data_IF_377792884407
#
_entry.id   IF_377792884407
#
_cell.length_a   1.000
_cell.length_b   1.000
_cell.length_c   1.000
_cell.angle_alpha   90.00
_cell.angle_beta   90.00
_cell.angle_gamma   90.00
#
_symmetry.space_group_name_H-M   'P 1'
#
loop_
_entity.id
_entity.type
_entity.pdbx_description
1 polymer ?
#
# COMPACT_ATOMS: atom_id res chain seq x y z
N UNK A 1 -4.93 17.95 -10.88
CA UNK A 1 -5.23 17.35 -9.50
C UNK A 1 -5.78 16.17 -9.04
N UNK A 2 -6.76 15.64 -9.90
CA UNK A 2 -6.74 13.95 -9.63
C UNK A 2 -5.56 13.11 -9.60
N UNK A 3 -4.82 13.23 -10.95
CA UNK A 3 -3.48 13.01 -12.13
C UNK A 3 -2.76 12.96 -10.95
N UNK A 4 -2.73 14.07 -10.22
CA UNK A 4 -1.71 14.60 -9.27
C UNK A 4 -1.86 13.42 -7.71
N UNK A 5 -2.92 13.30 -7.57
CA UNK A 5 -3.44 12.50 -6.33
C UNK A 5 -3.71 10.73 -6.82
N UNK A 6 -3.34 10.21 -7.90
CA UNK A 6 -3.25 9.05 -8.08
C UNK A 6 -1.83 8.83 -8.02
N UNK A 7 -0.96 9.64 -9.10
CA UNK A 7 0.25 9.32 -8.82
C UNK A 7 0.83 9.40 -7.52
N UNK A 8 0.53 10.42 -6.09
CA UNK A 8 0.90 10.23 -5.15
C UNK A 8 0.36 8.77 -4.46
N UNK A 9 -0.50 8.21 -4.54
CA UNK A 9 -1.86 6.95 -4.17
C UNK A 9 -0.53 5.87 -4.71
N UNK A 10 -0.31 6.05 -6.16
CA UNK A 10 0.66 5.08 -6.70
C UNK A 10 2.27 5.04 -6.49
N UNK A 11 2.70 5.92 -5.81
CA UNK A 11 3.92 6.32 -5.35
C UNK A 11 3.35 5.70 -3.88
N UNK A 12 2.37 5.95 -3.42
CA UNK A 12 2.28 5.17 -1.65
C UNK A 12 2.50 3.87 -1.38
N UNK A 13 1.58 3.39 -2.62
CA UNK A 13 1.55 1.74 -2.92
C UNK A 13 3.02 1.17 -3.06
N UNK A 14 3.99 1.48 -4.03
CA UNK A 14 5.06 1.30 -4.49
C UNK A 14 6.08 1.34 -3.17
N UNK A 15 6.18 1.88 -2.76
CA UNK A 15 6.71 2.76 -1.03
C UNK A 15 6.48 1.30 -0.28
N UNK A 16 5.34 1.06 -0.45
CA UNK A 16 4.71 -0.11 0.36
C UNK A 16 5.19 -1.69 0.24
N UNK A 17 5.23 -1.89 -1.10
CA UNK A 17 6.07 -2.98 -1.34
C UNK A 17 7.23 -3.13 -1.61
N UNK A 18 7.86 -2.19 -1.41
CA UNK A 18 8.85 -1.93 -1.01
C UNK A 18 9.84 -2.53 0.19
N UNK A 19 8.83 -1.84 1.19
CA UNK A 19 8.96 -1.82 2.59
C UNK A 19 8.84 -3.48 3.24
N UNK A 20 7.35 -4.30 2.19
CA UNK A 20 7.18 -5.32 2.74
C UNK A 20 8.47 -6.29 2.20
N UNK A 21 9.02 -5.95 1.53
CA UNK A 21 9.75 -6.74 0.64
C UNK A 21 10.87 -6.70 1.22
N UNK A 22 11.34 -5.78 2.30
CA UNK A 22 12.43 -5.79 2.97
C UNK A 22 12.25 -5.89 4.50
N UNK A 23 10.82 -5.98 5.08
CA UNK A 23 10.78 -6.94 6.07
C UNK A 23 10.64 -8.02 5.69
N UNK A 24 10.46 -9.22 4.92
CA UNK A 24 10.61 -10.52 4.13
C UNK A 24 12.16 -10.82 4.13
N UNK A 25 12.75 -10.01 3.88
CA UNK A 25 14.14 -10.25 3.90
C UNK A 25 14.72 -10.42 4.98
N UNK A 26 14.51 -9.33 5.66
CA UNK A 26 14.96 -8.82 7.05
C UNK A 26 14.38 -10.20 7.69
N UNK A 27 13.16 -10.93 7.62
CA UNK A 27 13.00 -11.97 8.66
C UNK A 27 13.30 -13.38 8.20
N UNK A 28 13.65 -13.21 6.82
CA UNK A 28 14.67 -14.23 5.90
C UNK A 28 16.16 -14.71 6.47
N UNK A 29 16.54 -13.34 6.69
CA UNK A 29 18.47 -13.44 7.65
C UNK A 29 18.00 -13.33 9.31
N UNK A 30 16.96 -13.17 9.42
CA UNK A 30 16.80 -14.09 11.12
C UNK A 30 16.18 -15.50 11.79
N UNK A 31 15.85 -15.83 10.49
CA UNK A 31 15.38 -17.25 10.44
C UNK A 31 16.31 -18.13 10.30
N UNK A 32 17.35 -17.62 9.22
CA UNK A 32 18.84 -18.36 9.18
C UNK A 32 19.69 -18.04 10.08
N UNK A 33 19.66 -17.31 11.25
CA UNK A 33 20.95 -16.99 12.22
C UNK A 33 20.33 -18.01 13.21
N UNK A 34 18.96 -18.41 13.49
CA UNK A 34 18.11 -19.10 14.61
C UNK A 34 18.34 -20.06 13.92
N UNK A 35 18.04 -21.13 12.72
CA UNK A 35 18.70 -21.82 12.38
C UNK A 35 20.20 -22.97 12.66
N UNK A 36 20.96 -21.89 12.46
CA UNK A 36 22.21 -21.46 11.97
C UNK A 36 22.86 -22.16 13.89
N UNK A 37 22.03 -20.88 14.70
CA UNK A 37 22.56 -21.29 16.43
C UNK A 37 21.75 -22.31 16.65
N UNK A 38 20.61 -22.97 16.01
CA UNK A 38 20.39 -24.52 16.60
C UNK A 38 21.36 -25.41 16.15
N UNK A 39 21.71 -25.59 15.28
CA UNK A 39 22.86 -26.08 14.80
C UNK A 39 24.05 -26.12 15.46
N UNK A 40 24.50 -25.15 15.67
CA UNK A 40 25.84 -25.07 16.71
C UNK A 40 25.13 -25.53 17.80
N UNK A 41 24.34 -25.58 18.28
CA UNK A 41 24.06 -26.46 19.84
C UNK A 41 23.55 -27.46 20.13
N UNK A 42 23.24 -28.20 19.06
CA UNK A 42 22.79 -29.44 18.41
C UNK A 42 24.54 -30.28 18.24
N UNK A 43 25.04 -29.38 17.82
CA UNK A 43 26.55 -29.82 17.76
C UNK A 43 27.51 -30.11 19.28
N UNK A 44 27.00 -29.36 19.85
CA UNK A 44 27.88 -29.32 21.40
C UNK A 44 27.05 -30.55 22.18
N UNK A 45 26.21 -30.44 22.44
CA UNK A 45 24.91 -31.56 22.99
C UNK A 45 25.08 -32.99 22.60
N UNK A 46 25.83 -33.05 21.16
CA UNK A 46 26.21 -34.56 20.55
C UNK A 46 27.93 -34.94 21.10
N UNK A 47 28.48 -34.12 22.03
CA UNK A 47 29.87 -34.38 22.78
C UNK A 47 31.23 -33.83 21.62
N UNK A 48 31.20 -33.65 20.52
CA UNK A 48 31.97 -33.34 19.50
C UNK A 48 33.38 -32.67 20.14
N UNK A 49 32.97 -31.38 21.34
CA UNK A 49 33.48 -30.86 22.16
C UNK A 49 33.79 -31.55 23.41
N UNK A 50 34.56 -32.75 23.68
CA UNK A 50 34.54 -33.75 24.56
C UNK A 50 35.50 -32.37 26.05
N UNK A 51 34.80 -33.12 27.17
CA UNK A 51 35.46 -32.09 28.57
C UNK A 51 37.21 -32.22 28.42
N UNK A 52 38.14 -32.56 27.23
CA UNK A 52 39.55 -32.21 27.54
C UNK A 52 40.15 -31.00 26.58
N UNK A 53 39.24 -30.50 25.69
CA UNK A 53 39.51 -28.76 25.13
C UNK A 53 39.03 -27.90 25.87
N UNK A 54 39.06 -27.36 27.10
CA UNK A 54 38.39 -26.18 27.62
C UNK A 54 39.26 -24.59 26.63
N UNK A 55 39.50 -24.56 26.14
CA UNK A 55 39.75 -23.45 25.10
C UNK A 55 38.96 -23.01 23.88
N UNK A 56 38.74 -24.36 23.52
CA UNK A 56 37.98 -24.91 22.46
C UNK A 56 36.78 -24.53 22.84
N UNK A 57 36.01 -25.21 24.27
CA UNK A 57 34.42 -24.85 24.91
C UNK A 57 34.37 -23.04 25.29
N UNK A 58 35.44 -22.46 25.77
CA UNK A 58 35.11 -21.37 25.65
C UNK A 58 35.16 -19.93 24.35
N UNK A 59 36.10 -20.59 23.24
CA UNK A 59 35.51 -20.20 22.22
C UNK A 59 34.33 -20.11 21.19
N UNK A 60 34.02 -21.21 21.72
CA UNK A 60 32.28 -21.73 21.02
C UNK A 60 31.44 -20.97 21.73
N UNK A 61 31.58 -21.02 23.30
CA UNK A 61 30.18 -20.15 23.98
C UNK A 61 30.57 -18.71 23.90
N UNK A 62 31.83 -18.19 23.48
CA UNK A 62 31.88 -16.67 22.97
C UNK A 62 31.13 -16.33 21.43
N UNK A 63 31.21 -17.31 20.58
CA UNK A 63 30.58 -17.47 19.55
C UNK A 63 29.27 -17.67 19.66
N UNK A 64 28.22 -18.00 20.46
CA UNK A 64 27.33 -18.53 20.26
C UNK A 64 26.72 -17.56 21.35
N UNK A 65 27.41 -16.91 22.23
CA UNK A 65 26.70 -15.04 22.69
C UNK A 65 27.05 -14.31 21.40
N UNK A 66 27.62 -14.02 20.76
CA UNK A 66 28.07 -13.16 20.01
C UNK A 66 26.60 -13.22 18.59
N UNK A 67 26.08 -14.74 18.49
CA UNK A 67 25.31 -15.09 17.54
C UNK A 67 24.01 -14.99 18.30
N UNK A 68 23.70 -14.82 19.26
CA UNK A 68 22.52 -14.00 20.55
C UNK A 68 22.10 -12.89 20.21
N UNK A 69 23.59 -11.93 20.93
CA UNK A 69 23.31 -10.94 20.43
C UNK A 69 22.98 -9.92 18.59
N UNK A 70 23.25 -10.80 17.90
CA UNK A 70 22.93 -10.69 16.10
C UNK A 70 21.75 -10.77 15.99
N UNK A 71 21.61 -11.93 16.61
CA UNK A 71 19.67 -12.23 16.71
C UNK A 71 18.80 -11.33 17.05
N UNK A 72 19.33 -10.86 18.19
CA UNK A 72 18.43 -9.55 18.81
C UNK A 72 18.93 -8.21 18.19
N UNK A 73 19.58 -8.10 17.29
CA UNK A 73 19.53 -7.08 16.56
C UNK A 73 18.71 -6.95 15.80
N UNK A 74 19.02 -8.20 14.91
CA UNK A 74 18.25 -8.43 13.63
C UNK A 74 16.03 -8.75 13.77
N UNK A 75 16.32 -9.19 15.37
CA UNK A 75 14.71 -9.05 15.15
C UNK A 75 14.07 -7.71 15.59
N UNK A 76 15.20 -6.87 16.20
CA UNK A 76 14.34 -5.06 16.13
C UNK A 76 14.55 -4.78 15.10
N UNK A 77 15.35 -4.80 14.26
CA UNK A 77 15.68 -4.34 13.06
C UNK A 77 14.32 -4.69 11.52
N UNK A 78 13.84 -6.45 12.28
CA UNK A 78 12.31 -6.57 11.49
C UNK A 78 11.27 -5.93 12.14
N UNK A 79 11.40 -5.72 13.71
CA UNK A 79 9.98 -4.81 14.24
C UNK A 79 10.09 -3.57 13.89
N UNK A 80 11.48 -3.26 13.67
CA UNK A 80 11.41 -1.47 13.02
C UNK A 80 11.02 -1.43 11.98
N UNK A 81 11.27 -2.30 11.11
CA UNK A 81 10.69 -2.58 9.53
C UNK A 81 9.38 -2.89 9.22
N UNK A 82 8.84 -3.86 10.46
CA UNK A 82 6.94 -3.80 10.49
C UNK A 82 6.50 -2.62 10.63
N UNK A 83 6.85 -1.86 11.61
CA UNK A 83 6.35 -0.62 12.24
C UNK A 83 6.22 0.63 10.75
N UNK A 84 7.53 0.36 10.37
CA UNK A 84 7.41 1.29 8.79
C UNK A 84 6.40 0.96 7.82
N UNK A 85 6.02 -0.75 7.69
CA UNK A 85 5.01 -1.06 7.19
C UNK A 85 3.62 -0.67 7.37
N UNK A 86 3.38 -0.36 8.78
CA UNK A 86 1.84 -0.16 9.14
C UNK A 86 1.87 1.08 8.80
N UNK A 87 2.87 2.57 9.11
CA UNK A 87 3.04 3.50 8.98
C UNK A 87 2.65 3.83 7.29
N UNK A 88 3.30 3.58 6.39
CA UNK A 88 2.89 3.34 5.29
C UNK A 88 1.53 3.41 4.62
N UNK A 89 1.26 1.96 5.20
CA UNK A 89 -0.19 1.10 4.96
C UNK A 89 -1.31 2.90 5.09
N UNK A 90 -1.35 3.54 6.82
CA UNK A 90 -2.01 4.27 6.98
C UNK A 90 -1.88 5.52 5.75
N UNK A 91 -0.98 5.90 5.49
CA UNK A 91 -0.65 7.05 4.78
C UNK A 91 -1.28 6.69 3.10
N UNK A 92 -1.12 5.38 3.01
CA UNK A 92 -1.49 4.86 1.66
C UNK A 92 -3.23 4.93 1.78
N UNK A 93 -3.67 4.49 2.65
CA UNK A 93 -5.06 5.08 2.73
C UNK A 93 -5.85 5.94 2.83
N UNK A 94 -5.08 6.87 3.63
CA UNK A 94 -5.12 8.93 3.65
C UNK A 94 -5.47 8.97 2.18
N UNK A 95 -4.46 8.63 1.05
CA UNK A 95 -4.04 8.89 -0.05
C UNK A 95 -5.17 8.51 -1.03
N UNK A 96 -6.01 7.21 -0.83
CA UNK A 96 -6.94 6.71 -1.09
C UNK A 96 -8.30 7.12 -0.75
N UNK A 97 -8.37 7.92 -0.29
CA UNK A 97 -9.08 8.74 0.84
C UNK A 97 -9.61 10.19 -0.30
N UNK A 98 -8.42 10.77 -0.25
CA UNK A 98 -8.16 12.16 -0.66
C UNK A 98 -8.73 11.98 -2.31
N UNK A 99 -8.02 11.01 -2.91
CA UNK A 99 -8.22 10.63 -4.68
C UNK A 99 -9.89 10.60 -4.68
N UNK A 100 -10.90 9.54 -3.78
CA UNK A 100 -11.89 9.42 -3.98
C UNK A 100 -13.15 10.57 -3.66
N UNK A 101 -12.07 11.30 -2.61
CA UNK A 101 -13.27 12.50 -2.47
C UNK A 101 -13.02 13.56 -3.62
N UNK A 102 -11.89 13.58 -4.39
CA UNK A 102 -11.83 14.44 -5.44
C UNK A 102 -12.85 14.12 -6.52
N UNK A 103 -12.43 12.47 -7.19
CA UNK A 103 -13.14 11.47 -8.20
C UNK A 103 -14.95 11.88 -7.60
N UNK A 104 -15.08 11.74 -6.47
CA UNK A 104 -16.71 12.25 -5.62
C UNK A 104 -17.17 13.56 -6.36
N UNK A 105 -15.97 14.69 -6.37
CA UNK A 105 -16.36 16.03 -6.48
C UNK A 105 -16.49 16.10 -8.22
N UNK A 106 -15.77 15.95 -8.70
CA UNK A 106 -15.50 15.70 -10.35
C UNK A 106 -17.02 15.05 -10.84
N UNK A 107 -17.50 13.97 -10.28
CA UNK A 107 -18.30 13.38 -10.56
C UNK A 107 -19.54 14.27 -10.45
N UNK A 108 -19.83 14.95 -9.38
CA UNK A 108 -20.94 15.83 -9.04
C UNK A 108 -20.96 17.02 -10.21
N UNK A 109 -19.92 17.63 -10.77
CA UNK A 109 -19.75 18.53 -11.44
C UNK A 109 -20.02 18.77 -12.57
N UNK A 110 -19.88 16.66 -13.48
CA UNK A 110 -20.45 16.01 -14.48
C UNK A 110 -21.77 16.52 -14.64
N UNK A 111 -22.38 15.73 -13.65
CA UNK A 111 -24.01 15.43 -13.34
C UNK A 111 -24.13 16.69 -13.63
N UNK A 112 -23.62 17.84 -12.79
CA UNK A 112 -24.78 19.02 -12.82
C UNK A 112 -24.67 19.74 -14.60
N UNK A 113 -23.68 19.60 -14.79
CA UNK A 113 -23.12 20.50 -16.41
C UNK A 113 -24.44 19.06 -17.12
N UNK A 114 -23.94 17.95 -17.59
CA UNK A 114 -25.02 16.97 -17.73
C UNK A 114 -26.50 17.42 -18.10
N UNK A 115 -26.95 17.81 -15.92
CA UNK A 115 -28.18 18.22 -16.19
C UNK A 115 -28.33 19.58 -16.67
N UNK A 116 -27.90 20.56 -16.72
CA UNK A 116 -27.72 21.46 -17.19
C UNK A 116 -27.54 21.79 -18.48
N UNK A 117 -27.23 21.09 -19.27
CA UNK A 117 -27.47 20.56 -20.92
C UNK A 117 -28.41 20.04 -21.71
N UNK A 118 -29.40 18.96 -20.97
CA UNK A 118 -30.15 18.28 -21.07
C UNK A 118 -31.35 19.19 -20.60
N UNK A 119 -31.22 20.17 -19.94
CA UNK A 119 -32.93 21.44 -19.39
C UNK A 119 -32.81 22.52 -20.83
N UNK A 120 -31.30 22.86 -21.25
CA UNK A 120 -31.24 23.71 -22.39
C UNK A 120 -31.80 23.06 -23.54
N UNK A 121 -31.26 21.36 -24.02
CA UNK A 121 -31.82 20.79 -24.96
C UNK A 121 -33.29 20.82 -25.27
N UNK A 122 -33.93 20.42 -24.55
CA UNK A 122 -35.25 20.10 -24.02
C UNK A 122 -36.32 21.39 -24.04
N UNK A 123 -35.64 22.30 -23.64
CA UNK A 123 -36.38 23.76 -23.65
C UNK A 123 -36.28 24.21 -24.66
N UNK A 124 -35.45 24.39 -26.05
CA UNK A 124 -35.14 24.59 -27.20
C UNK A 124 -35.48 23.51 -28.39
N UNK A 125 -35.75 22.29 -27.88
CA UNK A 125 -37.03 21.51 -28.57
C UNK A 125 -38.12 21.89 -28.16
N UNK A 126 -38.58 21.97 -27.39
CA UNK A 126 -40.12 22.45 -27.08
C UNK A 126 -40.41 23.93 -27.72
N UNK A 127 -39.53 25.21 -27.80
CA UNK A 127 -39.25 26.04 -28.58
C UNK A 127 -39.81 25.67 -30.12
N UNK A 128 -39.01 24.96 -30.57
CA UNK A 128 -38.78 24.36 -31.91
C UNK A 128 -40.36 23.72 -32.16
N UNK A 129 -40.94 23.03 -31.74
CA UNK A 129 -41.95 22.81 -31.66
C UNK A 129 -43.39 23.30 -31.61
N UNK A 130 -43.26 24.22 -30.82
CA UNK A 130 -44.38 25.17 -30.14
C UNK A 130 -44.18 26.23 -31.49
N UNK A 131 -42.76 26.74 -32.23
CA UNK A 131 -43.35 27.39 -33.53
C UNK A 131 -43.28 26.84 -34.20
N UNK A 132 -43.10 25.39 -34.95
CA UNK A 132 -43.89 24.74 -35.83
C UNK A 132 -45.33 24.46 -35.69
N UNK A 133 -46.01 23.67 -34.71
CA UNK A 133 -47.23 23.96 -34.27
C UNK A 133 -48.37 25.03 -35.12
N UNK A 134 -47.48 26.13 -34.22
CA UNK A 134 -48.29 27.43 -34.12
C UNK A 134 -48.31 27.97 -35.72
N UNK A 135 -47.33 27.71 -36.97
CA UNK A 135 -47.23 28.25 -38.00
C UNK A 135 -48.81 27.22 -38.67
N UNK A 136 -48.39 25.78 -38.13
CA UNK A 136 -49.32 24.95 -39.11
C UNK A 136 -50.74 25.37 -38.70
N UNK A 137 -51.28 26.43 -37.21
CA UNK A 137 -52.44 26.71 -36.81
C UNK A 137 -52.81 27.59 -37.72
N UNK A 138 -51.77 28.17 -38.10
CA UNK A 138 -51.94 29.62 -38.85
C UNK A 138 -52.14 29.51 -40.38
N UNK A 139 -51.86 28.72 -41.32
CA UNK A 139 -52.06 27.65 -42.51
C UNK A 139 -53.17 27.28 -42.75
N UNK A 140 -53.94 27.09 -41.35
CA UNK A 140 -55.16 26.04 -41.53
C UNK A 140 -56.40 26.90 -41.10
N UNK A 141 -56.21 28.18 -41.16
CA UNK A 141 -57.44 29.19 -41.01
C UNK A 141 -57.48 29.87 -42.24
N UNK A 142 -59.22 29.88 -42.50
CA UNK A 142 -59.61 30.16 -44.57
C UNK A 142 -59.38 31.76 -44.40
#
# INVERSE_FOLDING_TARGET
MIETAEAVRDQAAAALAQLRQAVAQAATTLQRLQDFRAECLARSAAGTLGATDGAGLQGYQRFVGRLDEAIALQQQEVRRREARVQEQQLRLQECQRKLMAFQALQRREVEAANARAQRREQREADEFAARAFGRQLRGSMP
#
